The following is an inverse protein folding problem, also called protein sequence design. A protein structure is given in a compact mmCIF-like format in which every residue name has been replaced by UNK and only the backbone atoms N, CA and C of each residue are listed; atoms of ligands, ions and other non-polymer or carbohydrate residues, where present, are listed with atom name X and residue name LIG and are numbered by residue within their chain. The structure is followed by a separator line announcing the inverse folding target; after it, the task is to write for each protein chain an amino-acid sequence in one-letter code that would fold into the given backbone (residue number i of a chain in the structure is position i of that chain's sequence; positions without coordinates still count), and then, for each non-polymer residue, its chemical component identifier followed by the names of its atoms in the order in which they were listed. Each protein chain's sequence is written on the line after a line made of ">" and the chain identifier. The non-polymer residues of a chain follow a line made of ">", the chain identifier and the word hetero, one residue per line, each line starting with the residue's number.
data_IF_290190904866
#
_entry.id   IF_290190904866
#
_cell.length_a   1.000
_cell.length_b   1.000
_cell.length_c   1.000
_cell.angle_alpha   90.00
_cell.angle_beta   90.00
_cell.angle_gamma   90.00
#
_symmetry.space_group_name_H-M   'P 1'
#
loop_
_entity.id
_entity.type
_entity.pdbx_description
1 polymer ?
#
# COMPACT_ATOMS: atom_id res chain seq x y z
N UNK A 1 -22.59 32.96 -3.08
CA UNK A 1 -21.91 32.43 -1.92
C UNK A 1 -21.23 30.98 -2.14
N UNK A 2 -19.69 31.45 -2.24
CA UNK A 2 -18.50 30.62 -2.78
C UNK A 2 -17.94 29.84 -1.75
N UNK A 3 -18.73 28.69 -1.38
CA UNK A 3 -18.26 27.87 0.12
C UNK A 3 -16.51 27.28 -0.36
N UNK A 4 -15.46 28.26 -0.01
CA UNK A 4 -14.34 26.73 0.37
C UNK A 4 -14.14 26.25 0.87
N UNK A 5 -14.06 25.03 0.28
CA UNK A 5 -13.96 23.49 0.80
C UNK A 5 -12.58 23.48 1.21
N UNK A 6 -12.50 24.33 2.63
CA UNK A 6 -11.18 23.60 3.30
C UNK A 6 -11.19 22.33 3.01
N UNK A 7 -10.50 21.31 1.96
CA UNK A 7 -9.81 20.12 2.08
C UNK A 7 -8.84 20.61 3.83
N UNK A 8 -9.21 19.66 4.61
CA UNK A 8 -8.32 19.81 5.30
C UNK A 8 -7.14 18.60 4.75
N UNK A 9 -6.15 19.09 4.31
CA UNK A 9 -4.65 18.72 4.71
C UNK A 9 -4.11 18.28 5.70
N UNK A 10 -4.87 16.93 6.31
CA UNK A 10 -4.13 16.38 7.29
C UNK A 10 -2.88 15.29 6.56
N UNK A 11 -1.64 16.74 6.89
CA UNK A 11 -0.16 16.29 6.70
C UNK A 11 -0.04 14.95 7.50
N UNK A 12 -0.57 13.57 7.51
CA UNK A 12 0.26 12.86 8.08
C UNK A 12 1.29 12.59 8.29
N UNK A 13 2.19 12.39 9.53
CA UNK A 13 3.36 12.82 9.66
C UNK A 13 4.41 11.46 9.01
N UNK A 14 3.25 10.71 8.43
CA UNK A 14 3.97 9.20 7.84
C UNK A 14 4.26 9.67 6.25
N UNK A 15 3.86 10.67 5.83
CA UNK A 15 4.10 11.02 3.98
C UNK A 15 5.61 12.33 4.39
N UNK A 16 6.34 11.55 2.99
CA UNK A 16 7.71 12.44 3.41
C UNK A 16 9.00 11.68 3.50
N UNK A 17 8.83 10.73 4.31
CA UNK A 17 10.36 9.91 3.94
C UNK A 17 10.66 9.41 3.11
N UNK A 18 12.03 8.65 2.87
CA UNK A 18 12.89 8.50 1.95
C UNK A 18 12.58 7.38 1.40
N UNK A 19 11.81 6.49 1.85
CA UNK A 19 11.68 4.98 1.97
C UNK A 19 10.26 4.78 1.29
N UNK A 20 10.34 3.49 1.00
CA UNK A 20 9.82 2.67 -0.16
C UNK A 20 9.36 1.20 0.19
N UNK A 21 7.97 0.50 -0.21
CA UNK A 21 7.70 -0.59 -0.26
C UNK A 21 7.61 -1.30 -2.07
N UNK A 22 7.77 -2.26 -2.03
CA UNK A 22 7.66 -2.27 -3.89
C UNK A 22 6.82 -4.44 -3.16
N UNK A 23 5.69 -5.05 -3.38
CA UNK A 23 5.26 -5.68 -3.05
C UNK A 23 4.70 -6.63 -4.50
N UNK A 24 5.11 -7.95 -5.18
CA UNK A 24 4.45 -8.42 -5.94
C UNK A 24 3.13 -8.97 -5.45
N UNK A 25 2.19 -8.74 -6.20
CA UNK A 25 0.45 -8.99 -5.36
C UNK A 25 0.52 -10.41 -7.11
N UNK A 26 0.45 -11.75 -6.11
CA UNK A 26 0.47 -12.69 -6.73
C UNK A 26 -0.89 -13.60 -6.47
N UNK A 27 -1.46 -14.47 -7.83
CA UNK A 27 -2.24 -15.33 -7.60
C UNK A 27 -1.89 -16.74 -8.01
N UNK A 28 -1.93 -17.97 -7.40
CA UNK A 28 -1.12 -19.12 -8.17
C UNK A 28 -0.01 -19.07 -8.49
N UNK A 29 1.13 -18.05 -8.20
CA UNK A 29 2.16 -17.48 -8.34
C UNK A 29 2.28 -16.90 -9.95
N UNK A 30 1.15 -16.43 -10.30
CA UNK A 30 0.98 -15.57 -11.69
C UNK A 30 0.89 -14.34 -11.19
N UNK A 31 1.65 -12.82 -11.59
CA UNK A 31 1.19 -11.84 -11.51
C UNK A 31 -0.41 -11.64 -11.56
N UNK A 32 -0.90 -10.80 -10.40
CA UNK A 32 -2.18 -10.51 -9.93
C UNK A 32 -2.56 -9.09 -10.06
N UNK A 33 -3.42 -8.65 -10.87
CA UNK A 33 -3.63 -6.88 -10.60
C UNK A 33 -5.14 -6.63 -9.44
N UNK A 34 -4.86 -6.65 -8.66
CA UNK A 34 -5.22 -6.15 -7.04
C UNK A 34 -5.05 -5.06 -6.71
N UNK A 35 -6.28 -4.39 -5.90
CA UNK A 35 -6.19 -3.11 -5.09
C UNK A 35 -5.67 -3.54 -3.60
N UNK A 36 -4.56 -2.52 -3.95
CA UNK A 36 -4.03 -2.85 -2.24
C UNK A 36 -3.96 -2.19 -1.21
N UNK A 37 -4.19 -2.53 0.17
CA UNK A 37 -4.15 -0.93 1.32
C UNK A 37 -2.79 -1.40 1.69
N UNK A 38 -1.92 -0.16 1.75
CA UNK A 38 -1.04 -0.09 2.90
C UNK A 38 -1.65 0.53 4.27
N UNK A 39 -1.55 -0.36 5.26
CA UNK A 39 -1.77 0.29 6.59
C UNK A 39 -0.70 0.22 7.62
N UNK A 40 -0.80 1.85 8.42
CA UNK A 40 0.24 1.73 9.55
C UNK A 40 -0.50 0.56 10.74
N UNK A 41 1.07 -0.40 10.81
CA UNK A 41 0.40 -1.84 11.79
C UNK A 41 0.41 -0.98 12.99
N UNK A 42 1.00 -0.34 13.56
CA UNK A 42 1.16 0.12 15.11
C UNK A 42 -0.14 1.28 15.30
N UNK A 43 -0.48 2.32 14.62
CA UNK A 43 -1.72 2.90 14.27
C UNK A 43 -3.55 2.10 14.21
N UNK A 44 -2.90 0.71 13.07
CA UNK A 44 -4.41 0.23 12.46
C UNK A 44 -5.20 1.37 11.25
N UNK A 45 -4.37 2.24 11.19
CA UNK A 45 -4.76 3.21 10.10
C UNK A 45 -4.17 3.02 8.21
N UNK A 46 -5.87 3.18 7.67
CA UNK A 46 -5.38 3.20 6.06
C UNK A 46 -4.66 4.72 6.04
N UNK A 47 -3.43 4.29 5.31
CA UNK A 47 -2.18 5.38 5.12
C UNK A 47 -3.08 5.32 3.19
N UNK A 48 -2.60 4.22 2.50
CA UNK A 48 -2.81 4.56 1.07
C UNK A 48 -3.64 3.27 0.27
N UNK A 49 -3.95 3.64 -0.65
CA UNK A 49 -4.55 2.53 -1.93
C UNK A 49 -3.94 2.90 -2.92
N UNK A 50 -3.64 1.45 -3.30
CA UNK A 50 -2.94 1.64 -4.48
C UNK A 50 -3.23 0.04 -5.68
N UNK A 51 -3.56 -0.14 -7.03
CA UNK A 51 -3.45 -0.99 -7.99
C UNK A 51 -2.09 -1.47 -8.67
N UNK A 52 -1.75 -2.62 -8.03
CA UNK A 52 -0.74 -3.68 -8.66
C UNK A 52 -0.90 -3.44 -10.29
N UNK A 53 0.64 -3.28 -10.54
CA UNK A 53 0.91 -3.41 -12.28
C UNK A 53 0.03 -4.27 -13.21
N UNK A 54 -0.73 -4.36 -13.37
CA UNK A 54 -1.16 -5.74 -14.94
C UNK A 54 -0.24 -6.78 -15.29
N UNK A 55 0.86 -6.26 -15.48
CA UNK A 55 1.89 -7.08 -16.14
C UNK A 55 2.80 -7.79 -15.35
N UNK A 56 3.71 -6.81 -14.15
CA UNK A 56 4.65 -7.69 -13.16
C UNK A 56 3.91 -7.90 -11.69
N UNK A 57 2.62 -7.41 -11.95
CA UNK A 57 1.70 -8.00 -10.02
C UNK A 57 2.24 -6.96 -9.16
N UNK A 58 3.14 -6.21 -9.24
CA UNK A 58 3.90 -5.10 -8.48
C UNK A 58 3.33 -4.11 -8.31
N UNK A 59 3.34 -3.45 -6.48
CA UNK A 59 2.78 -2.43 -6.26
C UNK A 59 3.79 -1.54 -5.19
N UNK A 60 3.70 -0.30 -5.41
CA UNK A 60 4.53 0.17 -4.94
C UNK A 60 4.47 1.56 -4.46
N UNK A 61 4.54 1.70 -2.85
CA UNK A 61 4.26 2.96 -1.57
C UNK A 61 5.52 3.91 -2.04
N UNK A 62 5.54 4.88 -2.37
CA UNK A 62 6.87 5.79 -2.03
C UNK A 62 6.54 6.93 -1.09
N UNK A 63 7.42 7.43 -0.67
CA UNK A 63 7.86 8.21 0.46
C UNK A 63 7.14 8.08 1.76
N UNK A 64 7.49 7.08 2.25
CA UNK A 64 7.24 6.25 3.20
C UNK A 64 7.93 6.56 4.61
N UNK A 65 7.94 6.75 5.66
CA UNK A 65 8.53 6.91 7.22
C UNK A 65 8.94 5.43 7.32
N UNK A 66 9.92 5.22 8.44
CA UNK A 66 10.15 4.03 8.99
C UNK A 66 9.46 3.55 9.89
N UNK A 67 9.08 2.10 9.92
CA UNK A 67 7.48 1.95 10.67
C UNK A 67 6.96 0.27 10.33
N UNK A 68 6.33 -0.04 11.20
CA UNK A 68 5.77 -1.27 10.79
C UNK A 68 4.49 -1.15 9.88
N UNK A 69 4.53 -1.83 8.77
CA UNK A 69 3.88 -1.50 7.49
C UNK A 69 2.73 -3.21 6.88
N UNK A 70 1.59 -2.90 6.94
CA UNK A 70 0.99 -4.11 6.71
C UNK A 70 -0.21 -3.80 4.94
N UNK A 71 0.53 -4.78 4.36
CA UNK A 71 -0.33 -4.71 3.34
C UNK A 71 -1.27 -5.92 3.02
N UNK A 72 -2.50 -5.78 2.73
CA UNK A 72 -3.64 -6.70 1.95
C UNK A 72 -3.83 -6.04 0.47
N UNK A 73 -3.75 -7.15 -0.15
CA UNK A 73 -4.61 -7.20 -1.31
C UNK A 73 -6.07 -7.62 -1.35
N UNK A 74 -6.87 -6.59 -1.80
CA UNK A 74 -8.25 -7.15 -1.83
C UNK A 74 -8.87 -7.42 -3.40
N UNK A 75 -9.40 -8.75 -3.20
CA UNK A 75 -10.10 -9.72 -4.20
C UNK A 75 -11.09 -8.62 -4.66
N UNK A 76 -11.13 -8.12 -6.00
CA UNK A 76 -12.33 -7.58 -6.80
C UNK A 76 -13.26 -8.60 -7.92
N UNK A 77 -12.77 -10.05 -7.80
CA UNK A 77 -13.47 -10.62 -8.43
C UNK A 77 -14.36 -11.64 -8.07
N UNK A 78 -14.77 -10.92 -6.66
CA UNK A 78 -16.06 -11.56 -5.51
C UNK A 78 -15.75 -13.43 -5.26
N UNK A 79 -14.41 -13.72 -5.56
CA UNK A 79 -14.01 -14.65 -4.70
C UNK A 79 -13.52 -14.42 -4.00
N UNK A 80 -13.97 -15.00 -2.72
CA UNK A 80 -13.23 -14.39 -1.53
C UNK A 80 -12.02 -14.98 -0.93
N UNK A 81 -11.07 -14.52 -1.77
CA UNK A 81 -9.53 -15.28 -1.38
C UNK A 81 -8.60 -13.97 -0.51
N UNK A 82 -8.21 -13.98 0.52
CA UNK A 82 -7.67 -13.00 1.41
C UNK A 82 -6.27 -12.77 0.62
N UNK A 83 -5.73 -12.29 -0.27
CA UNK A 83 -4.42 -11.71 -1.11
C UNK A 83 -3.75 -11.42 -0.65
N UNK A 84 -2.62 -12.53 0.11
CA UNK A 84 -1.04 -11.99 0.78
C UNK A 84 -1.66 -10.83 1.80
N UNK A 85 -1.25 -11.31 2.73
CA UNK A 85 -0.78 -10.74 4.36
C UNK A 85 0.28 -10.71 4.23
N UNK A 86 1.29 -9.52 4.37
CA UNK A 86 2.94 -9.62 4.42
C UNK A 86 2.96 -8.11 5.38
N UNK A 87 3.76 -8.63 6.15
CA UNK A 87 4.38 -7.69 7.21
C UNK A 87 5.48 -7.35 6.32
N UNK A 88 5.77 -5.67 6.79
CA UNK A 88 6.74 -5.17 5.92
C UNK A 88 7.68 -4.06 6.79
N UNK A 89 9.03 -4.02 6.47
CA UNK A 89 9.76 -2.72 6.79
C UNK A 89 10.16 -2.47 5.69
N UNK A 90 9.84 -0.55 5.65
CA UNK A 90 10.20 -0.16 4.01
C UNK A 90 11.76 0.20 4.16
N UNK A 91 11.99 0.13 3.09
CA UNK A 91 13.90 0.42 2.56
C UNK A 91 13.58 1.64 1.87
N UNK A 92 15.04 1.46 1.75
CA UNK A 92 15.34 3.20 0.89
C UNK A 92 14.68 2.89 -0.82
N UNK A 93 15.36 1.44 -0.75
CA UNK A 93 15.22 0.59 -2.87
C UNK A 93 14.19 0.17 -2.59
N UNK A 94 13.17 -0.18 -1.59
CA UNK A 94 12.29 -0.92 -1.38
C UNK A 94 12.03 -2.39 -1.51
N UNK A 95 13.39 -3.15 -1.50
CA UNK A 95 13.83 -4.37 -1.85
C UNK A 95 13.54 -5.47 -0.12
N UNK A 96 13.48 -6.44 -0.73
CA UNK A 96 13.14 -7.13 0.33
C UNK A 96 14.87 -7.70 1.36
N UNK A 97 14.39 -7.51 2.45
CA UNK A 97 15.57 -8.68 3.36
C UNK A 97 15.98 -9.81 2.75
#
# INVERSE_FOLDING_TARGET
>A
MTGIVAIAIHSHPLFGGRLKIIEPVTRLNSPAYHKVRLIDQARGELIREKWSDKITGNVEFDYLTEGPWVLYAIDHTYEFEAVAISDRMATVDGTRP
#
